data_IF_059382459528
#
_entry.id   IF_059382459528
#
_cell.length_a   1.000
_cell.length_b   1.000
_cell.length_c   1.000
_cell.angle_alpha   90.00
_cell.angle_beta   90.00
_cell.angle_gamma   90.00
#
_symmetry.space_group_name_H-M   'P 1'
#
loop_
_entity.id
_entity.type
_entity.pdbx_description
1 polymer ?
#
# COMPACT_ATOMS: atom_id res chain seq x y z
N UNK A 1 -17.84 3.16 -15.10
CA UNK A 1 -17.00 2.02 -14.16
C UNK A 1 -16.04 3.37 -13.50
N UNK A 2 -16.22 3.27 -12.19
CA UNK A 2 -15.45 4.10 -11.60
C UNK A 2 -13.74 3.69 -11.38
N UNK A 3 -12.96 4.73 -10.60
CA UNK A 3 -11.55 4.10 -10.99
C UNK A 3 -11.01 2.86 -9.62
N UNK A 4 -11.88 2.87 -9.04
CA UNK A 4 -11.70 1.81 -7.91
C UNK A 4 -12.37 0.19 -8.27
N UNK A 5 -13.38 0.17 -8.73
CA UNK A 5 -13.84 -0.75 -9.73
C UNK A 5 -12.93 -1.14 -11.10
N UNK A 6 -12.29 -0.07 -11.86
CA UNK A 6 -11.44 -0.44 -12.62
C UNK A 6 -10.04 -1.36 -11.74
N UNK A 7 -9.36 -0.80 -11.20
CA UNK A 7 -8.48 -1.28 -10.36
C UNK A 7 -8.59 -3.04 -9.96
N UNK A 8 -10.06 -3.04 -8.76
CA UNK A 8 -10.14 -4.54 -9.14
C UNK A 8 -10.54 -5.52 -9.53
N UNK A 9 -11.05 -4.56 -11.17
CA UNK A 9 -10.92 -6.15 -12.48
C UNK A 9 -9.74 -6.18 -12.46
N UNK A 10 -8.61 -5.21 -12.85
CA UNK A 10 -7.06 -5.18 -12.66
C UNK A 10 -6.43 -6.53 -11.70
N UNK A 11 -6.99 -6.41 -11.24
CA UNK A 11 -6.57 -7.15 -9.60
C UNK A 11 -6.46 -8.66 -10.00
N UNK A 12 -8.20 -9.04 -10.20
CA UNK A 12 -8.48 -10.32 -11.33
C UNK A 12 -8.63 -10.60 -12.17
N UNK A 13 -7.05 -10.04 -12.81
CA UNK A 13 -6.95 -10.71 -14.26
C UNK A 13 -5.25 -12.01 -14.07
N UNK A 14 -5.33 -12.65 -15.07
CA UNK A 14 -4.35 -13.57 -15.01
C UNK A 14 -3.05 -12.61 -15.37
N UNK A 15 -2.67 -11.50 -15.69
CA UNK A 15 -2.45 -10.61 -16.50
C UNK A 15 -1.18 -10.12 -15.23
N UNK A 16 -0.17 -9.79 -15.57
CA UNK A 16 0.29 -8.58 -14.66
C UNK A 16 0.00 -7.54 -14.70
N UNK A 17 -0.46 -6.63 -13.76
CA UNK A 17 -0.40 -5.22 -13.78
C UNK A 17 0.73 -4.78 -12.76
N UNK A 18 0.91 -3.81 -13.90
CA UNK A 18 2.29 -2.74 -13.58
C UNK A 18 1.80 -1.38 -13.39
N UNK A 19 2.43 -0.89 -12.11
CA UNK A 19 1.23 0.17 -11.67
C UNK A 19 2.90 1.25 -11.26
N UNK A 20 3.50 1.42 -12.29
CA UNK A 20 4.66 2.69 -12.08
C UNK A 20 4.42 3.63 -10.81
N UNK A 21 5.82 3.85 -10.24
CA UNK A 21 5.75 5.32 -9.35
C UNK A 21 5.45 6.17 -9.53
N UNK A 22 4.52 7.43 -8.82
CA UNK A 22 4.10 8.60 -8.82
C UNK A 22 4.43 9.12 -7.81
N UNK A 23 5.05 10.32 -7.62
CA UNK A 23 4.97 11.28 -6.30
C UNK A 23 4.06 12.89 -6.66
N UNK A 24 3.84 13.02 -7.48
CA UNK A 24 2.72 14.52 -8.39
C UNK A 24 1.77 14.48 -9.02
N UNK A 25 1.33 15.15 -9.34
CA UNK A 25 0.40 15.52 -10.97
C UNK A 25 1.25 14.97 -12.31
N UNK A 26 2.43 15.75 -12.12
CA UNK A 26 2.94 15.47 -13.22
C UNK A 26 3.40 14.26 -13.62
N UNK A 27 4.29 13.30 -12.64
CA UNK A 27 4.65 12.26 -12.95
C UNK A 27 3.40 11.23 -13.16
N UNK A 28 2.24 11.46 -12.19
CA UNK A 28 0.95 10.47 -12.95
C UNK A 28 0.82 10.49 -14.18
N UNK A 29 0.64 11.86 -14.41
CA UNK A 29 0.36 11.64 -16.05
C UNK A 29 1.41 11.31 -16.87
N UNK A 30 2.44 11.58 -16.55
CA UNK A 30 3.45 10.47 -17.61
C UNK A 30 3.43 9.10 -17.06
N UNK A 31 2.69 8.61 -16.20
CA UNK A 31 2.63 7.22 -16.36
C UNK A 31 0.88 6.95 -16.97
N UNK A 32 0.30 8.13 -16.86
CA UNK A 32 -1.13 8.04 -17.76
C UNK A 32 -0.37 7.66 -19.45
N UNK A 33 -0.01 8.91 -19.90
CA UNK A 33 0.68 8.91 -21.15
C UNK A 33 1.23 8.09 -21.74
N UNK A 34 2.08 7.42 -21.36
CA UNK A 34 3.09 6.04 -20.99
C UNK A 34 1.84 4.21 -21.46
N UNK A 35 0.78 5.10 -21.27
CA UNK A 35 -0.14 3.91 -21.16
C UNK A 35 -0.23 2.64 -20.39
N UNK A 36 0.14 3.23 -18.94
CA UNK A 36 0.05 1.70 -17.71
C UNK A 36 -1.72 2.39 -17.68
N UNK A 37 -2.14 0.99 -17.03
CA UNK A 37 -3.70 0.63 -16.35
C UNK A 37 -3.85 1.28 -15.11
N UNK A 38 -2.99 1.62 -14.06
CA UNK A 38 -2.88 1.87 -13.05
C UNK A 38 -1.38 2.39 -12.55
N UNK A 39 -1.60 3.59 -11.47
CA UNK A 39 0.17 4.13 -10.80
C UNK A 39 -0.07 3.85 -9.17
N UNK A 40 1.10 3.99 -8.41
CA UNK A 40 1.34 3.63 -8.06
C UNK A 40 1.62 5.32 -6.98
N UNK A 41 1.20 5.62 -6.04
CA UNK A 41 1.67 7.44 -5.39
C UNK A 41 2.64 6.42 -4.16
N UNK A 42 3.78 6.94 -4.26
CA UNK A 42 4.86 6.09 -3.44
C UNK A 42 4.85 7.09 -2.60
N UNK A 43 5.09 7.18 -0.54
CA UNK A 43 5.00 7.54 0.01
C UNK A 43 6.92 8.28 0.01
N UNK A 44 7.87 7.11 -0.21
CA UNK A 44 9.09 7.17 -0.39
C UNK A 44 9.62 8.78 -1.50
N UNK A 45 8.90 8.70 -2.51
CA UNK A 45 9.10 9.04 -3.60
C UNK A 45 8.35 11.24 -3.31
N UNK A 46 7.40 11.02 -2.66
CA UNK A 46 6.57 12.49 -1.89
C UNK A 46 7.64 12.53 -0.75
N UNK A 47 7.75 11.86 0.11
CA UNK A 47 8.95 12.76 1.09
C UNK A 47 10.63 13.28 0.23
N UNK A 48 10.74 12.41 -0.70
CA UNK A 48 12.31 12.67 -0.99
C UNK A 48 11.82 14.37 -2.25
N UNK A 49 10.78 14.45 -2.76
CA UNK A 49 10.18 15.44 -3.87
C UNK A 49 9.72 16.74 -2.79
N UNK A 50 9.99 16.03 -1.54
CA UNK A 50 9.80 17.55 -0.08
C UNK A 50 11.17 17.82 -0.05
N UNK A 51 12.16 17.33 -0.15
CA UNK A 51 13.52 17.20 0.20
C UNK A 51 13.49 16.36 1.83
N UNK A 52 12.82 16.02 2.40
CA UNK A 52 12.90 15.13 3.49
C UNK A 52 13.52 13.65 3.39
N UNK A 53 13.83 12.71 4.26
CA UNK A 53 14.30 11.37 4.32
C UNK A 53 12.33 10.76 4.62
N UNK A 54 13.12 9.68 4.38
CA UNK A 54 11.40 8.74 3.91
C UNK A 54 11.32 7.75 5.43
N UNK A 55 11.52 8.68 6.43
CA UNK A 55 11.39 7.99 8.06
C UNK A 55 10.06 8.16 8.60
N UNK A 56 9.19 7.89 8.18
CA UNK A 56 7.84 8.85 8.68
C UNK A 56 7.80 9.98 9.25
N UNK A 57 8.10 10.89 8.34
CA UNK A 57 8.00 11.95 8.70
C UNK A 57 6.99 12.85 8.07
N UNK A 58 6.56 12.41 6.74
CA UNK A 58 5.46 12.91 6.19
C UNK A 58 4.27 12.89 6.77
N UNK A 59 3.48 13.28 7.29
CA UNK A 59 2.01 13.60 7.56
C UNK A 59 0.94 12.97 7.29
N UNK A 60 0.04 12.34 7.90
CA UNK A 60 -1.46 12.03 7.17
C UNK A 60 -2.01 12.93 6.32
N UNK A 61 -2.11 14.40 6.60
CA UNK A 61 -2.61 15.53 6.10
C UNK A 61 -1.58 15.72 4.60
N UNK A 62 -0.33 15.52 5.04
CA UNK A 62 0.09 15.71 3.54
C UNK A 62 -0.24 14.80 2.61
N UNK A 63 0.19 13.64 3.04
CA UNK A 63 0.02 12.40 1.75
C UNK A 63 -1.58 12.47 1.11
N UNK A 64 -1.88 13.04 1.81
CA UNK A 64 -3.82 12.98 1.73
C UNK A 64 -4.11 13.94 0.56
N UNK A 65 -3.46 15.13 1.04
CA UNK A 65 -3.21 16.27 0.21
C UNK A 65 -2.41 16.33 -1.29
N UNK A 66 -1.50 15.60 -1.33
CA UNK A 66 -0.51 15.17 -2.53
C UNK A 66 -1.51 14.28 -3.56
N UNK A 67 -2.07 12.74 -2.60
CA UNK A 67 -3.22 12.15 -3.06
C UNK A 67 -4.09 12.62 -3.85
N UNK A 68 -5.06 13.62 -3.44
CA UNK A 68 -6.00 14.27 -3.99
C UNK A 68 -5.50 15.36 -5.41
N UNK A 69 -4.37 15.39 -4.88
CA UNK A 69 -4.23 16.38 -6.75
C UNK A 69 -3.14 15.48 -7.91
N UNK A 70 -3.07 14.28 -7.17
CA UNK A 70 -2.94 12.89 -8.19
C UNK A 70 -3.86 12.70 -8.39
N UNK A 71 -5.05 12.18 -7.91
CA UNK A 71 -5.96 11.79 -8.30
C UNK A 71 -6.85 12.82 -9.11
N UNK A 72 -7.26 14.16 -8.60
CA UNK A 72 -7.51 15.08 -9.82
C UNK A 72 -7.02 15.05 -10.77
N UNK A 73 -5.83 14.75 -11.27
CA UNK A 73 -5.41 15.34 -12.06
C UNK A 73 -5.16 13.90 -13.77
N UNK A 74 -5.43 12.65 -13.41
CA UNK A 74 -5.00 11.44 -14.06
C UNK A 74 -6.85 10.76 -13.67
N UNK A 75 -6.52 9.53 -14.88
CA UNK A 75 -8.02 9.14 -15.21
C UNK A 75 -7.96 7.91 -14.70
N UNK A 76 -6.63 7.40 -14.29
CA UNK A 76 -5.62 5.81 -13.62
C UNK A 76 -6.34 5.99 -12.29
N UNK A 77 -6.62 4.50 -12.01
CA UNK A 77 -6.71 3.67 -10.59
C UNK A 77 -5.61 4.73 -9.91
N UNK A 78 -5.47 4.85 -8.75
CA UNK A 78 -4.53 4.88 -7.65
C UNK A 78 -4.59 4.25 -6.55
N UNK A 79 -3.32 3.62 -6.19
CA UNK A 79 -2.73 2.62 -5.11
C UNK A 79 -1.79 3.92 -4.67
N UNK A 80 -2.25 4.02 -3.30
CA UNK A 80 -1.51 4.94 -2.79
C UNK A 80 -0.77 4.40 -1.43
N UNK A 81 0.74 4.67 -0.79
CA UNK A 81 1.16 4.34 0.38
C UNK A 81 0.70 5.44 1.36
N UNK A 82 0.40 4.21 2.19
CA UNK A 82 -0.39 5.00 3.73
C UNK A 82 0.57 4.36 4.95
N UNK A 83 1.82 4.78 4.63
CA UNK A 83 2.71 4.11 5.56
C UNK A 83 1.97 2.78 6.95
N UNK A 84 2.29 3.22 7.72
CA UNK A 84 1.68 2.30 8.86
C UNK A 84 0.30 2.47 9.44
N UNK A 85 -0.31 3.36 8.69
CA UNK A 85 -1.90 3.83 8.75
C UNK A 85 -2.11 5.11 9.87
N UNK A 86 -0.36 5.48 9.88
CA UNK A 86 -0.54 7.18 10.85
C UNK A 86 -0.80 6.30 12.24
N UNK A 87 -0.66 5.85 12.69
CA UNK A 87 -1.25 5.43 14.54
C UNK A 87 -1.75 3.87 14.72
N UNK A 88 -2.21 3.37 15.59
CA UNK A 88 -2.76 2.01 16.08
C UNK A 88 -4.34 2.12 14.97
N UNK A 89 -5.06 0.70 15.28
CA UNK A 89 -6.22 0.47 14.51
C UNK A 89 -7.72 1.49 14.50
N UNK A 90 -7.49 2.66 15.85
CA UNK A 90 -8.06 3.55 16.38
C UNK A 90 -7.80 5.02 14.71
N UNK A 91 -6.62 5.13 14.90
CA UNK A 91 -6.60 6.62 14.07
C UNK A 91 -6.36 5.50 12.34
N UNK A 92 -6.47 4.30 12.24
CA UNK A 92 -6.40 3.36 10.94
C UNK A 92 -7.80 3.88 10.16
N UNK A 93 -8.88 3.97 11.12
CA UNK A 93 -10.32 3.65 10.32
C UNK A 93 -10.42 5.33 10.15
N UNK A 94 -9.66 6.58 10.74
CA UNK A 94 -9.73 7.98 9.83
C UNK A 94 -8.94 7.74 9.03
N UNK A 95 -7.99 7.17 8.72
CA UNK A 95 -6.96 7.26 7.94
C UNK A 95 -7.21 6.64 6.25
N UNK A 96 -8.47 5.18 6.63
CA UNK A 96 -9.20 4.67 5.41
C UNK A 96 -10.14 5.66 4.74
N UNK A 97 -10.75 6.47 5.87
CA UNK A 97 -11.84 6.95 5.61
C UNK A 97 -11.67 8.67 4.78
N UNK A 98 -10.39 8.92 4.61
CA UNK A 98 -9.68 10.26 4.50
C UNK A 98 -9.52 9.56 2.88
N UNK A 99 -8.68 8.94 2.75
CA UNK A 99 -8.06 8.09 2.13
C UNK A 99 -9.30 7.68 0.68
N UNK A 100 -10.32 6.81 1.04
CA UNK A 100 -11.63 6.66 0.76
C UNK A 100 -12.30 7.71 -0.31
N UNK A 101 -12.34 8.94 0.76
CA UNK A 101 -13.20 10.47 0.49
C UNK A 101 -12.26 10.93 -0.90
N UNK A 102 -11.41 11.30 -1.09
CA UNK A 102 -10.35 11.45 -2.05
C UNK A 102 -10.56 10.73 -2.62
N UNK A 103 -10.83 10.15 -2.98
CA UNK A 103 -10.92 9.14 -4.54
C UNK A 103 -10.03 7.99 -4.90
N UNK A 104 -8.85 7.87 -4.10
CA UNK A 104 -7.93 6.86 -4.29
C UNK A 104 -8.80 5.45 -4.69
N UNK A 105 -8.40 4.35 -5.52
CA UNK A 105 -8.31 2.83 -5.84
C UNK A 105 -8.18 2.34 -4.14
N UNK A 106 -6.86 2.69 -4.12
CA UNK A 106 -6.54 1.24 -2.92
C UNK A 106 -5.25 1.75 -1.76
N UNK A 107 -5.38 1.65 -0.96
CA UNK A 107 -4.02 1.93 0.02
C UNK A 107 -3.25 1.28 0.39
N UNK A 108 -2.31 0.91 0.40
CA UNK A 108 -1.31 -0.47 1.24
C UNK A 108 -0.76 0.55 2.58
N UNK A 109 -1.15 -0.57 3.53
CA UNK A 109 -0.92 -0.72 4.83
C UNK A 109 0.43 -1.20 5.43
N UNK A 110 1.39 -1.06 6.16
CA UNK A 110 2.45 -1.80 6.46
C UNK A 110 2.95 -1.85 8.11
N UNK A 111 3.28 -3.13 7.91
CA UNK A 111 3.19 -3.65 9.53
C UNK A 111 4.68 -3.36 10.52
N UNK A 112 5.16 -2.08 9.77
CA UNK A 112 6.51 -1.58 10.07
C UNK A 112 6.12 -0.95 12.03
N UNK A 113 7.22 -0.66 12.76
CA UNK A 113 6.81 -0.09 14.29
C UNK A 113 6.89 1.46 13.24
N UNK A 114 6.02 2.61 14.55
CA UNK A 114 6.37 3.58 13.47
C UNK A 114 7.04 4.43 14.87
N UNK A 115 7.97 5.50 14.09
CA UNK A 115 8.34 5.79 13.02
C UNK A 115 8.88 4.79 11.72
N UNK A 116 8.46 4.47 11.06
CA UNK A 116 8.36 3.82 9.95
C UNK A 116 9.86 4.05 9.41
N UNK A 117 10.61 3.09 8.30
CA UNK A 117 11.81 3.14 7.53
C UNK A 117 11.40 2.95 6.44
N UNK A 118 12.18 3.36 4.87
CA UNK A 118 12.43 3.73 4.19
C UNK A 118 12.16 1.75 3.85
N UNK A 119 11.65 1.23 3.02
CA UNK A 119 11.54 -0.26 2.53
C UNK A 119 13.02 -1.28 2.83
N UNK A 120 13.63 -0.41 2.18
CA UNK A 120 14.71 -0.83 1.67
C UNK A 120 16.06 -0.43 2.46
N UNK A 121 15.60 0.56 3.62
CA UNK A 121 16.95 0.72 4.61
C UNK A 121 16.85 -0.57 5.59
N UNK A 122 17.72 -0.81 6.63
CA UNK A 122 18.11 -1.55 7.25
C UNK A 122 17.55 -0.95 8.22
N UNK A 123 17.47 -2.18 9.61
CA UNK A 123 16.68 -1.49 10.89
C UNK A 123 15.78 -1.08 11.09
N UNK A 124 14.72 -1.88 10.58
CA UNK A 124 13.15 -2.04 10.12
C UNK A 124 13.07 -3.06 11.74
N UNK A 125 11.64 -2.23 12.39
CA UNK A 125 11.21 -3.28 12.95
C UNK A 125 9.42 -3.23 12.71
N UNK A 126 9.03 -4.32 13.47
CA UNK A 126 7.73 -4.45 12.65
C UNK A 126 6.67 -4.90 14.35
N UNK A 127 5.96 -4.18 14.14
CA UNK A 127 4.64 -5.14 15.44
C UNK A 127 4.27 -6.36 15.38
N UNK A 128 3.55 -6.31 16.44
CA UNK A 128 3.22 -8.40 16.51
C UNK A 128 2.28 -8.43 15.48
N UNK A 129 2.17 -10.04 15.08
CA UNK A 129 1.41 -10.43 14.08
C UNK A 129 0.05 -9.71 14.64
N UNK A 130 -0.41 -9.96 15.76
CA UNK A 130 -2.14 -9.66 16.46
C UNK A 130 -2.47 -8.22 16.49
N UNK A 131 -1.44 -7.48 16.70
CA UNK A 131 -1.54 -6.13 16.11
C UNK A 131 -1.80 -5.69 15.02
N UNK A 132 -1.08 -6.23 14.11
CA UNK A 132 -1.28 -6.22 12.60
C UNK A 132 -2.86 -6.68 12.16
N UNK A 133 -2.66 -7.94 12.59
CA UNK A 133 -4.18 -8.29 12.05
C UNK A 133 -5.34 -7.26 12.52
N UNK A 134 -5.64 -6.99 13.70
CA UNK A 134 -5.99 -5.89 14.30
C UNK A 134 -6.27 -4.84 13.88
N UNK A 135 -5.09 -3.99 12.74
CA UNK A 135 -5.09 -2.64 12.23
C UNK A 135 -6.00 -3.29 10.75
N UNK A 136 -5.30 -4.26 10.18
CA UNK A 136 -6.65 -4.84 9.32
C UNK A 136 -7.82 -5.05 9.05
N UNK A 137 -8.43 -5.75 10.70
CA UNK A 137 -9.50 -5.92 11.24
C UNK A 137 -10.33 -4.51 10.70
N UNK A 138 -9.58 -3.36 11.61
CA UNK A 138 -10.42 -2.18 11.55
C UNK A 138 -10.03 -1.45 10.18
N UNK A 139 -9.40 -1.80 9.34
CA UNK A 139 -9.07 -0.88 8.26
C UNK A 139 -10.75 -1.18 6.98
N UNK A 140 -10.78 -2.69 7.29
CA UNK A 140 -11.51 -3.59 6.52
C UNK A 140 -13.18 -3.08 7.20
N UNK A 141 -13.05 -2.76 8.18
CA UNK A 141 -14.63 -2.55 9.20
C UNK A 141 -14.37 -1.10 8.51
N UNK A 142 -13.58 -0.01 8.39
CA UNK A 142 -13.97 1.27 8.24
C UNK A 142 -14.16 1.69 6.69
N UNK A 143 -13.76 0.86 5.72
CA UNK A 143 -14.24 1.34 4.21
C UNK A 143 -15.67 1.13 3.75
N UNK A 144 -16.53 2.24 3.71
CA UNK A 144 -17.55 2.31 2.90
C UNK A 144 -17.99 1.81 2.00
N UNK A 145 -16.78 1.95 0.97
CA UNK A 145 -16.86 1.16 -0.86
C UNK A 145 -16.31 0.01 -0.84
N UNK A 146 -17.09 -0.94 -1.16
CA UNK A 146 -16.36 -2.77 -1.59
C UNK A 146 -15.50 -2.50 -2.23
N UNK A 147 -15.50 -1.43 -2.86
CA UNK A 147 -14.65 -1.54 -4.12
C UNK A 147 -13.09 -0.66 -4.13
N UNK A 148 -13.36 0.05 -3.00
CA UNK A 148 -11.74 0.25 -2.33
C UNK A 148 -10.89 -0.63 -1.75
N UNK A 149 -9.85 -0.51 -2.69
CA UNK A 149 -9.03 -1.69 -2.00
C UNK A 149 -7.93 -1.36 -0.72
N UNK A 150 -7.94 -2.47 -0.10
CA UNK A 150 -7.16 -2.27 1.15
C UNK A 150 -5.86 -3.50 1.09
N UNK A 151 -4.95 -3.11 0.86
CA UNK A 151 -3.52 -3.78 0.81
C UNK A 151 -2.61 -4.04 2.03
N UNK A 152 -2.46 -5.54 2.79
CA UNK A 152 -1.73 -5.71 3.85
C UNK A 152 -0.20 -5.92 3.26
N UNK A 153 0.72 -5.14 3.54
CA UNK A 153 2.29 -4.99 3.40
C UNK A 153 2.51 -5.37 4.48
N UNK A 154 3.54 -6.24 4.28
CA UNK A 154 5.00 -7.03 5.15
C UNK A 154 5.91 -6.44 4.96
N UNK A 155 6.62 -5.59 6.45
CA UNK A 155 8.14 -5.57 6.05
C UNK A 155 9.14 -6.60 6.65
N UNK A 156 8.51 -7.90 7.38
CA UNK A 156 8.92 -8.97 7.77
C UNK A 156 10.01 -9.83 7.34
N UNK A 157 10.06 -9.46 5.90
CA UNK A 157 11.61 -10.60 5.33
C UNK A 157 12.86 -9.88 5.64
N UNK A 158 12.74 -8.74 5.68
CA UNK A 158 14.15 -7.49 6.49
C UNK A 158 14.63 -8.09 7.97
N UNK A 159 13.46 -8.14 8.79
CA UNK A 159 13.82 -8.46 9.76
C UNK A 159 13.22 -10.00 10.54
N UNK A 160 12.71 -10.71 10.06
CA UNK A 160 12.56 -12.46 10.41
C UNK A 160 13.04 -12.95 9.41
N UNK A 161 13.28 -12.92 8.15
CA UNK A 161 13.11 -13.72 7.04
C UNK A 161 12.00 -13.94 6.35
N UNK A 162 12.37 -14.75 5.25
CA UNK A 162 11.09 -14.68 4.72
C UNK A 162 10.14 -15.90 4.49
N UNK A 163 10.05 -16.74 5.41
CA UNK A 163 9.13 -17.66 6.19
C UNK A 163 7.98 -17.06 7.24
N UNK A 164 9.12 -16.34 7.93
CA UNK A 164 8.06 -14.96 8.67
C UNK A 164 7.45 -14.40 7.88
N UNK A 165 7.38 -13.58 6.95
CA UNK A 165 6.91 -12.53 6.13
C UNK A 165 5.48 -13.47 5.39
N UNK A 166 6.01 -14.87 4.49
CA UNK A 166 4.78 -15.85 4.25
C UNK A 166 4.01 -16.28 5.26
N UNK A 167 4.26 -16.20 6.46
CA UNK A 167 3.35 -16.66 7.47
C UNK A 167 2.30 -15.01 7.77
N UNK A 168 2.83 -14.32 7.89
CA UNK A 168 2.30 -12.76 8.31
C UNK A 168 1.28 -12.79 7.05
N UNK A 169 1.73 -12.38 5.70
CA UNK A 169 1.37 -12.55 4.52
C UNK A 169 -0.42 -13.42 4.28
N UNK A 170 -0.06 -15.11 5.02
CA UNK A 170 -1.32 -15.97 4.86
C UNK A 170 -2.13 -15.64 6.01
N UNK A 171 -1.85 -15.29 6.90
CA UNK A 171 -2.54 -14.32 8.10
C UNK A 171 -3.24 -13.54 7.90
N UNK A 172 -3.13 -12.49 7.02
CA UNK A 172 -3.23 -11.48 6.24
C UNK A 172 -4.58 -11.53 4.97
N UNK A 173 -4.06 -12.65 3.84
CA UNK A 173 -5.10 -13.26 3.35
C UNK A 173 -6.33 -13.49 3.77
N UNK A 174 -6.34 -14.22 5.22
CA UNK A 174 -7.81 -14.76 5.90
C UNK A 174 -8.70 -14.17 6.53
N UNK A 175 -7.99 -12.69 7.01
CA UNK A 175 -8.76 -11.12 7.33
C UNK A 175 -9.52 -10.80 5.67
N UNK A 176 -9.35 -11.61 4.72
CA UNK A 176 -10.06 -11.27 3.57
C UNK A 176 -9.60 -9.22 2.99
N UNK A 177 -8.27 -9.42 3.44
CA UNK A 177 -7.52 -7.95 2.29
C UNK A 177 -7.74 -8.07 0.62
N UNK A 178 -7.73 -7.39 -0.20
CA UNK A 178 -8.27 -7.32 -1.43
C UNK A 178 -6.90 -7.82 -2.04
N UNK A 179 -5.58 -7.53 -1.49
CA UNK A 179 -3.75 -7.68 -2.05
C UNK A 179 -2.85 -7.76 -1.11
N UNK A 180 -1.90 -8.53 -1.35
CA UNK A 180 -0.58 -8.70 -0.37
C UNK A 180 0.44 -8.17 -0.97
N UNK A 181 1.32 -7.77 -0.24
CA UNK A 181 2.19 -7.11 -0.82
C UNK A 181 3.52 -7.09 0.24
N UNK A 182 4.79 -8.00 -0.23
CA UNK A 182 5.64 -8.77 0.00
C UNK A 182 7.03 -7.68 -0.22
N UNK A 183 6.99 -7.21 1.06
CA UNK A 183 8.49 -6.12 0.79
C UNK A 183 9.71 -6.62 1.00
N UNK A 184 10.50 -6.24 -0.28
CA UNK A 184 12.19 -6.88 -0.16
C UNK A 184 12.13 -7.83 -0.22
N UNK A 185 11.43 -8.75 -1.41
CA UNK A 185 11.86 -9.95 -1.69
C UNK A 185 13.50 -10.26 -2.33
N UNK A 186 14.63 -11.05 -1.50
CA UNK A 186 16.22 -11.05 -1.95
C UNK A 186 16.17 -11.54 -3.17
N UNK A 187 15.53 -12.26 -3.84
CA UNK A 187 15.56 -13.26 -4.79
C UNK A 187 14.40 -13.32 -6.21
N UNK A 188 15.04 -13.41 -7.50
CA UNK A 188 13.77 -13.91 -8.09
C UNK A 188 13.05 -15.40 -7.84
N UNK A 189 13.89 -16.53 -7.37
CA UNK A 189 13.17 -17.38 -6.21
C UNK A 189 12.01 -17.11 -5.55
N UNK A 190 12.61 -16.28 -4.30
CA UNK A 190 11.63 -15.67 -3.33
C UNK A 190 10.14 -14.88 -4.44
N UNK A 191 10.76 -13.95 -5.03
CA UNK A 191 9.26 -13.15 -5.93
C UNK A 191 8.09 -14.00 -6.65
N UNK A 192 8.87 -15.62 -7.23
CA UNK A 192 8.40 -16.42 -7.51
C UNK A 192 7.76 -17.62 -6.86
N UNK A 193 8.01 -17.21 -5.29
CA UNK A 193 7.40 -18.30 -4.56
C UNK A 193 6.12 -17.75 -3.70
N UNK A 194 6.34 -16.25 -3.74
CA UNK A 194 4.92 -15.31 -2.95
C UNK A 194 3.57 -15.79 -3.18
N UNK A 195 3.59 -15.84 -4.63
CA UNK A 195 1.84 -15.87 -4.95
C UNK A 195 1.79 -17.62 -5.12
N UNK A 196 2.63 -18.54 -4.87
CA UNK A 196 2.68 -20.01 -4.83
C UNK A 196 2.36 -20.33 -3.01
N UNK A 197 3.31 -19.63 -2.18
CA UNK A 197 2.74 -19.51 -1.18
C UNK A 197 1.69 -19.45 0.06
N UNK A 198 1.03 -17.86 -0.37
CA UNK A 198 -0.01 -17.26 -0.42
C UNK A 198 -0.98 -18.41 -0.97
N UNK A 199 -2.18 -18.34 -0.61
CA UNK A 199 -3.39 -19.29 -1.21
C UNK A 199 -4.55 -17.69 -1.16
N UNK A 200 -4.93 -17.65 -2.63
CA UNK A 200 -5.82 -16.41 -3.15
C UNK A 200 -6.94 -16.67 -1.95
#
# INVERSE_FOLDING_TARGET
>A
MNSRQVLKRLLGRDELLVAPGCFDGLSARLVEEAGFDAAYLSGGAVARSMGIPDIGLVTMSETIERAAQVVATVKLPIIADADTGYGNAVNLVRTVREFERIGVAAIHIEDQITPKRCGHLDGKEVISLGEMEKKLEAALAARTDSDFCIIARTDARGVHGFDDAIARARSFAKLGVDAIFVEAPQSEQELAEIPRRIPD
#
